data_IF_936065408837
#
_entry.id   IF_936065408837
#
_cell.length_a   1.000
_cell.length_b   1.000
_cell.length_c   1.000
_cell.angle_alpha   90.00
_cell.angle_beta   90.00
_cell.angle_gamma   90.00
#
_symmetry.space_group_name_H-M   'P 1'
#
loop_
_entity.id
_entity.type
_entity.pdbx_description
1 polymer ?
#
# COMPACT_ATOMS: atom_id res chain seq x y z
N UNK A 1 -3.69 21.79 -3.65
CA UNK A 1 -4.83 22.36 -2.78
C UNK A 1 -4.32 21.07 -1.84
N UNK A 2 -4.23 21.47 -1.14
CA UNK A 2 -3.23 21.15 0.63
C UNK A 2 -3.61 19.65 0.88
N UNK A 3 -3.16 18.16 0.61
CA UNK A 3 -3.64 16.88 0.99
C UNK A 3 -4.10 16.88 2.81
N UNK A 4 -4.18 18.13 3.10
CA UNK A 4 -4.62 17.54 4.44
C UNK A 4 -6.10 18.19 4.61
N UNK A 5 -6.80 18.77 3.49
CA UNK A 5 -8.37 18.87 3.92
C UNK A 5 -8.98 17.94 3.06
N UNK A 6 -8.54 16.85 2.31
CA UNK A 6 -8.56 15.24 1.72
C UNK A 6 -9.30 14.34 2.64
N UNK A 7 -8.15 14.49 3.68
CA UNK A 7 -7.90 13.47 4.71
C UNK A 7 -8.95 14.08 5.55
N UNK A 8 -9.43 14.79 6.09
CA UNK A 8 -10.53 15.27 6.72
C UNK A 8 -11.77 14.68 6.26
N UNK A 9 -12.17 15.25 5.27
CA UNK A 9 -13.75 15.02 4.41
C UNK A 9 -13.21 13.33 4.26
N UNK A 10 -12.38 12.73 3.96
CA UNK A 10 -12.34 11.25 3.38
C UNK A 10 -12.25 10.78 4.87
N UNK A 11 -12.31 11.32 5.77
CA UNK A 11 -12.42 10.22 7.48
C UNK A 11 -13.46 10.69 7.89
N UNK A 12 -14.43 11.91 7.86
CA UNK A 12 -15.93 11.34 8.12
C UNK A 12 -16.95 11.09 6.95
N UNK A 13 -16.68 11.18 5.80
CA UNK A 13 -17.22 9.82 4.86
C UNK A 13 -16.67 8.75 5.20
N UNK A 14 -15.60 8.27 5.22
CA UNK A 14 -15.18 7.03 6.12
C UNK A 14 -15.74 6.15 6.76
N UNK A 15 -16.35 7.19 8.26
CA UNK A 15 -17.02 6.98 9.41
C UNK A 15 -18.42 6.59 8.59
N UNK A 16 -18.90 7.54 8.20
CA UNK A 16 -20.81 7.68 7.63
C UNK A 16 -20.46 6.41 6.91
N UNK A 17 -19.45 6.03 5.69
CA UNK A 17 -20.22 4.40 4.94
C UNK A 17 -20.15 3.43 5.74
N UNK A 18 -18.86 3.13 6.74
CA UNK A 18 -18.56 2.27 8.32
C UNK A 18 -19.90 1.98 8.87
N UNK A 19 -20.73 3.15 9.56
CA UNK A 19 -21.42 2.96 9.91
C UNK A 19 -22.74 2.22 9.75
N UNK A 20 -23.12 3.14 8.52
CA UNK A 20 -24.58 2.78 7.57
C UNK A 20 -24.10 1.17 7.43
N UNK A 21 -22.86 1.07 6.65
CA UNK A 21 -22.94 -0.90 6.61
C UNK A 21 -22.60 -1.57 7.92
N UNK A 22 -21.96 -1.17 9.08
CA UNK A 22 -22.57 -1.91 10.52
C UNK A 22 -24.13 -2.12 10.83
N UNK A 23 -24.94 -1.12 10.91
CA UNK A 23 -26.13 -1.25 10.65
C UNK A 23 -26.99 -2.21 9.54
N UNK A 24 -26.44 -1.85 8.60
CA UNK A 24 -27.03 -2.41 7.68
C UNK A 24 -26.71 -4.47 8.27
N UNK A 25 -25.27 -4.57 8.08
CA UNK A 25 -24.69 -5.63 8.48
C UNK A 25 -25.65 -6.46 9.66
N UNK A 26 -25.74 -5.44 10.61
CA UNK A 26 -26.45 -5.65 11.81
C UNK A 26 -27.88 -6.01 11.79
N UNK A 27 -28.75 -5.30 11.12
CA UNK A 27 -29.90 -5.31 10.27
C UNK A 27 -30.04 -6.87 10.03
N UNK A 28 -29.08 -7.68 8.96
CA UNK A 28 -29.37 -8.69 8.14
C UNK A 28 -28.92 -9.70 9.03
N UNK A 29 -28.04 -9.58 10.29
CA UNK A 29 -27.76 -11.06 11.40
C UNK A 29 -28.47 -10.64 12.26
N UNK A 30 -29.36 -9.77 12.48
CA UNK A 30 -30.58 -10.17 13.75
C UNK A 30 -31.28 -11.28 13.28
N UNK A 31 -31.61 -11.96 14.88
CA UNK A 31 -32.62 -13.39 15.00
C UNK A 31 -34.16 -12.86 14.62
N UNK A 32 -34.46 -11.80 14.85
CA UNK A 32 -35.65 -11.29 14.00
C UNK A 32 -35.66 -10.87 12.72
N UNK A 33 -35.18 -10.78 11.63
CA UNK A 33 -35.07 -10.32 10.55
C UNK A 33 -34.37 -11.08 9.48
N UNK A 34 -33.53 -12.07 10.09
CA UNK A 34 -32.24 -12.90 9.49
C UNK A 34 -33.23 -13.87 8.17
N UNK A 35 -34.45 -14.46 8.88
CA UNK A 35 -34.84 -14.96 8.28
C UNK A 35 -36.14 -14.54 7.06
N UNK A 36 -37.10 -13.46 7.25
CA UNK A 36 -37.48 -12.54 6.30
C UNK A 36 -36.45 -11.93 5.35
N UNK A 37 -35.53 -11.29 5.37
CA UNK A 37 -34.28 -10.76 4.89
C UNK A 37 -33.83 -11.86 3.90
N UNK A 38 -33.55 -13.32 3.98
CA UNK A 38 -33.07 -14.21 3.50
C UNK A 38 -34.22 -14.61 2.13
N UNK A 39 -35.31 -14.40 2.66
CA UNK A 39 -36.65 -15.35 1.61
C UNK A 39 -36.89 -13.64 0.89
N UNK A 40 -36.61 -12.26 0.92
CA UNK A 40 -37.38 -11.47 0.04
C UNK A 40 -35.90 -10.83 -0.72
N UNK A 41 -34.42 -11.20 -0.33
CA UNK A 41 -33.40 -10.83 -1.37
C UNK A 41 -32.41 -11.90 -0.82
N UNK A 42 -32.41 -13.05 -1.11
CA UNK A 42 -31.61 -14.37 -1.65
C UNK A 42 -31.38 -14.68 -2.69
N UNK A 43 -32.97 -14.29 -3.42
CA UNK A 43 -32.69 -14.33 -5.06
C UNK A 43 -32.12 -13.49 -5.57
N UNK A 44 -31.94 -12.16 -5.00
CA UNK A 44 -31.48 -11.34 -5.61
C UNK A 44 -29.89 -11.52 -5.45
N UNK A 45 -29.28 -11.93 -4.50
CA UNK A 45 -28.37 -11.86 -4.30
C UNK A 45 -27.59 -13.22 -5.54
N UNK A 46 -28.37 -13.91 -5.93
CA UNK A 46 -28.60 -14.96 -6.91
C UNK A 46 -27.59 -13.96 -8.35
N UNK A 47 -28.45 -13.40 -8.40
CA UNK A 47 -27.94 -12.67 -9.87
C UNK A 47 -26.62 -12.36 -9.77
N UNK A 48 -26.69 -11.39 -8.26
CA UNK A 48 -24.70 -10.99 -8.53
C UNK A 48 -23.79 -11.69 -8.27
N UNK A 49 -24.04 -13.18 -7.65
CA UNK A 49 -23.15 -14.07 -7.57
C UNK A 49 -23.21 -14.80 -9.13
N UNK A 50 -23.98 -14.46 -10.12
CA UNK A 50 -23.64 -15.18 -11.26
C UNK A 50 -22.91 -14.00 -12.02
N UNK A 51 -23.38 -12.26 -11.80
CA UNK A 51 -22.94 -11.37 -12.26
C UNK A 51 -21.15 -11.66 -11.99
N UNK A 52 -20.94 -11.86 -10.64
CA UNK A 52 -19.54 -12.18 -10.13
C UNK A 52 -18.69 -13.52 -10.99
N UNK A 53 -19.59 -14.26 -10.95
CA UNK A 53 -19.17 -15.26 -12.13
C UNK A 53 -18.93 -15.02 -13.10
N UNK A 54 -19.43 -14.40 -14.00
CA UNK A 54 -19.16 -13.99 -15.30
C UNK A 54 -18.08 -12.69 -15.33
N UNK A 55 -17.45 -12.58 -14.25
CA UNK A 55 -16.48 -11.13 -14.20
C UNK A 55 -17.10 -9.84 -14.19
N UNK A 56 -17.85 -9.83 -13.64
CA UNK A 56 -18.78 -8.32 -13.85
C UNK A 56 -18.63 -8.36 -12.16
N UNK A 57 -18.43 -7.38 -11.60
CA UNK A 57 -18.09 -6.59 -10.57
C UNK A 57 -17.27 -5.23 -9.98
N UNK A 58 -17.60 -4.92 -9.02
CA UNK A 58 -16.79 -3.92 -8.66
C UNK A 58 -16.18 -4.53 -7.52
N UNK A 59 -14.46 -4.73 -7.56
CA UNK A 59 -13.93 -4.71 -6.46
C UNK A 59 -13.71 -3.09 -5.91
N UNK A 60 -14.89 -3.20 -4.57
CA UNK A 60 -14.97 -2.23 -3.56
C UNK A 60 -13.38 -2.64 -2.39
N UNK A 61 -12.26 -2.24 -2.54
CA UNK A 61 -11.42 -2.25 -1.62
C UNK A 61 -12.30 -1.04 -0.26
N UNK A 62 -12.31 -1.80 0.65
CA UNK A 62 -12.32 -1.38 2.14
C UNK A 62 -11.19 0.02 2.81
N UNK A 63 -10.16 -0.39 2.04
CA UNK A 63 -9.26 0.72 1.98
C UNK A 63 -8.92 2.01 1.89
N UNK A 64 -9.78 2.20 0.73
CA UNK A 64 -10.39 3.57 -0.10
C UNK A 64 -11.92 3.97 0.28
N UNK A 65 -12.25 3.28 1.61
CA UNK A 65 -13.70 3.55 1.99
C UNK A 65 -13.18 5.69 2.19
N UNK A 66 -14.25 6.15 1.32
CA UNK A 66 -14.55 7.48 1.42
C UNK A 66 -13.16 8.79 0.87
N UNK A 67 -13.15 7.64 -0.01
CA UNK A 67 -11.81 8.47 -1.19
C UNK A 67 -12.25 8.16 -2.33
N UNK A 68 -12.10 9.69 -3.17
CA UNK A 68 -12.21 9.39 -4.64
C UNK A 68 -11.09 8.55 -5.97
N UNK A 69 -11.41 7.76 -6.59
CA UNK A 69 -10.58 7.45 -7.02
C UNK A 69 -9.10 7.96 -7.51
N UNK A 70 -9.20 9.10 -7.89
CA UNK A 70 -7.84 9.83 -8.35
C UNK A 70 -7.23 10.16 -7.51
N UNK A 71 -7.64 10.19 -5.96
CA UNK A 71 -6.19 10.17 -5.20
C UNK A 71 -5.90 8.76 -4.55
N UNK A 72 -6.32 7.55 -4.68
CA UNK A 72 -5.77 6.24 -4.48
C UNK A 72 -5.11 6.29 -5.01
N UNK A 73 -4.25 6.42 -6.08
CA UNK A 73 -2.91 6.01 -6.43
C UNK A 73 -1.46 6.88 -6.02
N UNK A 74 -2.60 8.27 -5.42
CA UNK A 74 -1.21 8.90 -5.05
C UNK A 74 -0.97 8.87 -2.89
N UNK A 75 -2.02 8.12 -2.56
CA UNK A 75 -2.16 7.55 -1.33
C UNK A 75 -1.02 7.09 -0.97
N UNK A 76 -0.19 7.56 0.08
CA UNK A 76 0.65 6.90 0.38
C UNK A 76 1.63 7.26 2.00
N UNK A 77 2.73 6.60 2.11
CA UNK A 77 3.09 7.13 3.93
C UNK A 77 3.69 8.06 3.26
N UNK A 78 3.52 9.48 4.67
CA UNK A 78 4.36 10.80 3.80
C UNK A 78 5.23 10.65 5.42
N UNK A 79 6.60 11.17 5.17
CA UNK A 79 7.74 11.55 6.15
C UNK A 79 7.18 12.76 7.11
N UNK A 80 6.41 13.64 6.37
CA UNK A 80 6.13 14.58 6.96
C UNK A 80 5.38 14.61 8.55
N UNK A 81 5.51 15.20 9.31
CA UNK A 81 4.95 15.47 10.87
C UNK A 81 5.47 14.14 11.70
N UNK A 82 6.48 13.37 11.23
CA UNK A 82 7.18 12.27 12.01
C UNK A 82 7.92 12.62 13.11
N UNK A 83 8.59 13.91 13.21
CA UNK A 83 9.18 14.34 14.13
C UNK A 83 8.42 14.49 15.75
N UNK A 84 6.82 15.20 15.03
CA UNK A 84 5.90 15.40 16.33
C UNK A 84 5.49 14.03 16.91
N UNK A 85 5.66 12.28 16.05
CA UNK A 85 5.33 11.32 16.50
C UNK A 85 7.14 10.51 17.21
N UNK A 86 8.04 11.78 17.36
CA UNK A 86 9.46 10.98 17.72
C UNK A 86 10.38 10.02 17.22
N UNK A 87 10.07 10.54 15.76
CA UNK A 87 10.97 10.17 14.43
C UNK A 87 11.87 11.48 14.17
N UNK A 88 12.74 11.40 14.75
CA UNK A 88 13.82 12.37 14.51
C UNK A 88 14.59 12.14 13.48
N UNK A 89 15.16 12.78 12.32
CA UNK A 89 16.19 12.77 11.43
C UNK A 89 17.39 11.80 11.88
N UNK A 90 17.61 12.03 13.13
CA UNK A 90 19.06 10.77 13.53
C UNK A 90 18.08 9.30 13.45
N UNK A 91 17.02 9.22 13.79
CA UNK A 91 16.72 8.05 13.88
C UNK A 91 15.50 7.45 12.27
N UNK A 92 15.64 8.62 11.48
CA UNK A 92 15.06 7.99 10.08
C UNK A 92 16.55 7.82 9.50
N UNK A 93 17.69 7.92 9.52
CA UNK A 93 19.06 7.35 9.14
C UNK A 93 18.90 5.96 10.19
N UNK A 94 18.39 5.93 11.20
CA UNK A 94 19.06 4.62 11.86
C UNK A 94 18.28 3.47 11.07
N UNK A 95 17.16 3.84 10.50
CA UNK A 95 16.06 3.18 10.28
C UNK A 95 16.32 2.53 9.27
N UNK A 96 16.60 3.97 8.07
CA UNK A 96 17.28 3.65 6.45
C UNK A 96 18.58 2.74 6.82
N UNK A 97 19.47 3.07 7.48
CA UNK A 97 20.77 1.90 7.92
C UNK A 97 20.59 0.55 7.84
N UNK A 98 19.38 0.28 9.24
CA UNK A 98 18.62 -0.94 9.48
C UNK A 98 18.28 -1.62 8.34
N UNK A 99 17.46 -0.76 7.21
CA UNK A 99 16.82 -1.43 6.46
C UNK A 99 17.98 -2.13 5.28
N UNK A 100 19.09 -1.14 5.07
CA UNK A 100 19.83 -1.53 4.28
C UNK A 100 20.94 -2.43 4.48
N UNK A 101 21.14 -2.83 6.20
CA UNK A 101 22.30 -3.36 6.43
C UNK A 101 21.34 -4.93 6.48
N UNK A 102 19.68 -4.83 7.00
CA UNK A 102 18.93 -5.84 7.07
C UNK A 102 18.65 -6.97 5.73
N UNK A 103 18.62 -5.77 4.62
CA UNK A 103 19.09 -6.73 3.46
C UNK A 103 19.95 -6.71 2.75
N UNK A 104 21.43 -6.46 3.27
CA UNK A 104 22.55 -6.99 2.75
C UNK A 104 23.29 -5.46 1.83
N UNK A 105 22.63 -5.08 1.78
CA UNK A 105 22.74 -3.83 0.32
C UNK A 105 23.17 -2.63 1.20
N UNK A 106 24.41 -2.67 1.48
CA UNK A 106 25.21 -2.02 1.75
C UNK A 106 25.97 -0.66 0.96
N UNK A 107 26.52 -1.61 -0.31
CA UNK A 107 27.90 -1.29 -1.00
C UNK A 107 26.84 -1.56 -2.51
N UNK A 108 27.88 -1.41 -3.37
CA UNK A 108 27.54 -1.40 -5.23
C UNK A 108 25.85 -1.05 -5.73
N UNK A 109 25.36 -0.63 -4.82
CA UNK A 109 24.25 0.34 -5.44
C UNK A 109 24.22 0.31 -7.29
N UNK A 110 22.70 -0.23 -7.90
CA UNK A 110 22.31 -0.02 -9.19
C UNK A 110 21.83 1.30 -8.96
N UNK A 111 21.88 1.42 -10.29
CA UNK A 111 20.97 3.10 -10.77
C UNK A 111 19.56 3.05 -10.29
N UNK A 112 19.15 1.61 -10.23
CA UNK A 112 17.52 1.63 -9.99
C UNK A 112 17.82 0.68 -8.66
N UNK A 113 16.76 0.81 -7.93
CA UNK A 113 16.75 -0.03 -6.67
C UNK A 113 15.58 0.06 -6.32
N UNK A 114 15.11 -1.62 -6.31
CA UNK A 114 13.29 -1.37 -5.95
C UNK A 114 13.60 -2.40 -4.52
N UNK A 115 12.89 -1.39 -3.64
CA UNK A 115 12.05 -2.04 -2.66
C UNK A 115 10.98 -3.15 -2.99
N UNK A 116 10.73 -4.24 -2.53
CA UNK A 116 9.64 -5.24 -3.20
C UNK A 116 8.98 -5.37 -2.02
N UNK A 117 7.89 -5.26 -0.96
CA UNK A 117 7.00 -5.18 0.01
C UNK A 117 6.09 -6.47 -0.31
N UNK A 118 5.67 -7.67 0.16
CA UNK A 118 4.53 -8.76 -0.26
C UNK A 118 3.59 -8.82 -0.12
N UNK A 119 2.06 -8.64 -0.68
CA UNK A 119 0.86 -8.80 -0.64
C UNK A 119 0.05 -10.03 -1.10
N UNK A 120 -1.27 -10.40 -0.54
CA UNK A 120 -1.79 -11.55 -1.53
C UNK A 120 -2.84 -10.41 -1.87
N UNK A 121 -3.63 -11.27 -2.76
CA UNK A 121 -5.54 -11.20 -3.05
C UNK A 121 -6.30 -12.22 -2.85
N UNK A 122 -7.50 -11.44 -2.17
CA UNK A 122 -8.35 -12.76 -1.29
C UNK A 122 -9.62 -12.17 -1.36
N UNK A 123 -10.79 -13.22 -2.14
CA UNK A 123 -12.29 -12.56 -2.02
C UNK A 123 -12.31 -12.82 -0.63
N UNK A 124 -11.85 -13.91 0.58
CA UNK A 124 -12.37 -14.13 1.67
C UNK A 124 -11.42 -13.20 2.93
N UNK A 125 -11.95 -12.24 3.20
CA UNK A 125 -11.55 -10.83 3.84
C UNK A 125 -11.12 -11.51 5.74
N UNK A 126 -11.25 -12.77 6.32
CA UNK A 126 -10.69 -12.78 7.13
C UNK A 126 -9.76 -13.53 7.40
N UNK A 127 -9.37 -14.09 6.13
CA UNK A 127 -8.52 -15.13 5.71
C UNK A 127 -6.69 -14.50 5.33
N UNK A 128 -7.77 -12.79 4.44
CA UNK A 128 -6.10 -11.94 4.30
C UNK A 128 -5.25 -11.39 4.67
N UNK A 129 -5.39 -11.47 6.16
CA UNK A 129 -4.36 -11.09 7.08
C UNK A 129 -3.54 -12.38 7.33
N UNK A 130 -4.01 -13.42 7.42
CA UNK A 130 -3.11 -14.82 7.02
C UNK A 130 -2.29 -15.01 6.11
N UNK A 131 -3.01 -14.34 4.56
CA UNK A 131 -1.84 -14.48 3.31
C UNK A 131 -1.35 -13.42 3.19
N UNK A 132 -1.21 -12.11 3.92
CA UNK A 132 -0.61 -10.70 3.91
C UNK A 132 0.70 -11.12 4.64
N UNK A 133 1.77 -10.32 4.71
CA UNK A 133 3.05 -10.47 5.03
C UNK A 133 2.79 -10.87 6.62
N UNK A 134 3.31 -11.44 7.22
CA UNK A 134 3.29 -11.45 8.81
C UNK A 134 4.30 -11.07 9.33
N UNK A 135 5.31 -11.10 8.80
CA UNK A 135 6.38 -9.94 9.41
C UNK A 135 6.12 -8.44 9.25
N UNK A 136 4.88 -8.20 8.81
CA UNK A 136 4.02 -6.85 8.31
C UNK A 136 3.48 -7.09 9.25
N UNK A 137 2.57 -7.67 10.31
CA UNK A 137 1.55 -7.89 11.22
C UNK A 137 0.02 -8.22 10.36
N UNK A 138 0.58 -8.97 9.36
CA UNK A 138 -1.10 -9.40 8.74
C UNK A 138 -0.73 -8.61 7.52
N UNK A 139 -0.45 -7.47 7.45
CA UNK A 139 -0.67 -6.57 6.36
C UNK A 139 0.58 -6.49 5.21
N UNK A 140 -0.04 -5.91 4.07
CA UNK A 140 0.94 -5.39 2.47
C UNK A 140 1.66 -5.23 3.09
N UNK A 141 3.33 -5.03 2.90
CA UNK A 141 4.44 -4.63 2.95
C UNK A 141 4.26 -3.52 1.62
N UNK A 142 3.27 -3.02 1.40
CA UNK A 142 3.27 -1.70 0.36
C UNK A 142 3.70 -0.94 0.91
N UNK A 143 3.09 -0.14 2.39
CA UNK A 143 3.24 0.53 3.30
C UNK A 143 5.14 0.80 3.57
N UNK A 144 5.29 -0.27 4.05
CA UNK A 144 6.63 -0.61 4.54
C UNK A 144 7.98 0.17 3.09
N UNK A 145 7.37 -0.76 2.44
CA UNK A 145 8.08 -0.42 0.97
C UNK A 145 8.69 0.73 0.32
N UNK A 146 7.13 1.44 0.33
CA UNK A 146 7.15 2.82 0.16
C UNK A 146 8.04 3.42 1.09
N UNK A 147 7.49 3.70 2.27
CA UNK A 147 8.14 4.67 3.21
C UNK A 147 9.97 3.37 3.26
N UNK A 148 10.33 3.06 3.18
CA UNK A 148 11.99 2.78 2.71
C UNK A 148 12.30 3.42 1.38
N UNK A 149 11.68 3.51 0.25
CA UNK A 149 11.72 3.98 -1.06
C UNK A 149 12.26 5.53 -0.40
N UNK A 150 10.73 6.10 -0.16
CA UNK A 150 11.35 7.75 0.26
C UNK A 150 11.79 8.24 0.81
N UNK A 151 12.24 7.21 1.57
CA UNK A 151 13.34 7.35 3.41
C UNK A 151 14.63 7.57 2.67
N UNK A 152 15.51 6.42 1.55
CA UNK A 152 16.74 6.24 1.01
C UNK A 152 16.44 7.24 -0.14
N UNK A 153 15.49 8.01 -0.45
CA UNK A 153 16.11 9.08 -1.42
C UNK A 153 16.17 10.30 -0.74
N UNK A 154 15.84 10.58 0.58
CA UNK A 154 16.17 11.97 1.10
C UNK A 154 17.43 12.19 1.55
N UNK A 155 17.79 13.83 1.10
CA UNK A 155 19.28 14.18 1.18
C UNK A 155 19.83 13.81 2.26
N UNK A 156 19.23 14.52 3.47
CA UNK A 156 19.82 14.17 4.34
C UNK A 156 19.92 12.90 5.22
N UNK A 157 19.02 11.95 4.60
CA UNK A 157 19.41 10.41 4.96
C UNK A 157 20.45 9.74 3.83
N UNK A 158 20.99 10.34 2.86
CA UNK A 158 22.21 9.73 2.30
C UNK A 158 23.36 10.32 2.90
N UNK A 159 23.38 11.88 2.81
CA UNK A 159 24.24 12.40 3.82
C UNK A 159 24.65 11.49 5.29
N UNK A 160 23.53 11.24 6.27
CA UNK A 160 23.80 10.75 7.23
C UNK A 160 24.61 8.97 7.06
N UNK A 161 23.89 8.23 6.09
CA UNK A 161 24.48 7.06 5.62
C UNK A 161 26.12 7.26 5.32
N UNK A 162 26.30 7.70 3.88
CA UNK A 162 27.88 8.45 4.01
C UNK A 162 28.55 8.42 4.95
N UNK A 163 28.25 9.26 6.43
CA UNK A 163 28.83 9.20 7.70
C UNK A 163 28.98 8.14 8.25
N UNK A 164 28.35 7.10 7.95
CA UNK A 164 28.21 5.52 8.40
C UNK A 164 28.65 5.06 7.08
N UNK A 165 29.63 5.19 6.44
CA UNK A 165 30.77 4.33 5.30
C UNK A 165 28.94 3.45 4.48
N UNK A 166 28.19 3.67 4.72
CA UNK A 166 26.88 3.68 3.76
C UNK A 166 26.75 4.86 2.25
N UNK A 167 27.86 4.53 1.26
CA UNK A 167 27.78 5.23 0.04
C UNK A 167 26.62 5.02 -1.07
N UNK A 168 25.42 6.00 -1.11
CA UNK A 168 24.80 6.06 -2.29
C UNK A 168 24.77 6.61 -3.28
N UNK A 169 25.20 6.48 -4.41
CA UNK A 169 25.74 7.07 -5.74
C UNK A 169 24.55 8.06 -6.14
N UNK A 170 24.84 9.54 -6.35
CA UNK A 170 23.73 10.83 -6.72
C UNK A 170 22.84 9.60 -7.91
N UNK A 171 23.38 8.73 -8.86
CA UNK A 171 22.46 8.26 -9.80
C UNK A 171 21.80 6.84 -9.52
N UNK A 172 21.44 6.93 -8.33
CA UNK A 172 21.08 5.33 -7.73
C UNK A 172 19.48 6.51 -7.18
N UNK A 173 18.77 5.47 -7.78
CA UNK A 173 16.74 6.15 -7.52
C UNK A 173 16.49 5.10 -6.85
N UNK A 174 15.83 5.00 -5.76
CA UNK A 174 14.88 3.75 -5.36
C UNK A 174 13.48 4.09 -5.31
N UNK A 175 13.04 2.64 -5.88
CA UNK A 175 11.26 2.78 -6.14
C UNK A 175 10.99 1.58 -5.24
N UNK A 176 9.32 2.01 -5.20
CA UNK A 176 8.59 1.00 -3.98
C UNK A 176 7.86 -0.55 -5.22
N UNK A 177 7.78 -0.93 -4.60
CA UNK A 177 6.84 -2.02 -5.53
C UNK A 177 6.00 -2.94 -4.68
N UNK A 178 5.10 -3.88 -4.96
CA UNK A 178 4.65 -4.57 -4.72
C UNK A 178 4.46 -6.07 -5.06
N UNK A 179 4.83 -7.29 -4.38
CA UNK A 179 4.28 -8.45 -5.32
C UNK A 179 3.63 -8.96 -4.65
N UNK A 180 2.95 -9.52 -5.57
CA UNK A 180 1.60 -10.53 -5.22
C UNK A 180 1.69 -11.35 -5.33
N UNK A 181 1.89 -12.79 -4.19
CA UNK A 181 2.04 -13.94 -3.78
C UNK A 181 0.96 -14.67 -4.37
N UNK A 182 0.16 -14.64 -4.28
CA UNK A 182 -1.17 -15.24 -5.05
C UNK A 182 -1.16 -15.30 -6.37
N UNK A 183 -0.72 -14.10 -7.63
CA UNK A 183 -0.60 -13.82 -8.77
C UNK A 183 0.11 -13.75 -9.48
N UNK A 184 1.60 -13.98 -9.08
CA UNK A 184 2.95 -13.12 -9.28
C UNK A 184 2.80 -11.71 -9.27
N UNK A 185 1.86 -11.34 -9.67
CA UNK A 185 1.85 -9.56 -9.94
C UNK A 185 2.78 -8.83 -9.61
N UNK A 186 3.65 -8.25 -10.13
CA UNK A 186 4.32 -6.43 -9.39
C UNK A 186 3.48 -5.47 -9.89
N UNK A 187 3.58 -4.63 -9.06
CA UNK A 187 3.23 -3.44 -9.15
C UNK A 187 3.83 -2.36 -8.44
N UNK A 188 4.28 -1.65 -9.21
CA UNK A 188 5.44 -0.40 -9.23
C UNK A 188 4.29 0.74 -8.45
N UNK A 189 5.11 1.76 -7.63
CA UNK A 189 4.48 2.89 -7.10
C UNK A 189 5.39 3.56 -7.00
N UNK A 190 4.71 4.83 -6.90
CA UNK A 190 5.37 6.38 -7.19
C UNK A 190 5.92 6.62 -7.93
N UNK A 191 5.58 6.31 -9.55
CA UNK A 191 6.29 6.55 -10.51
C UNK A 191 6.56 7.91 -11.10
N UNK A 192 5.48 9.21 -10.52
CA UNK A 192 5.60 10.47 -11.26
C UNK A 192 6.66 10.96 -9.98
N UNK A 193 7.76 10.34 -9.10
CA UNK A 193 8.63 10.98 -8.55
C UNK A 193 10.15 9.95 -9.40
N UNK A 194 10.09 9.25 -10.08
CA UNK A 194 10.89 8.92 -11.40
C UNK A 194 11.46 9.83 -12.05
N UNK A 195 13.17 9.86 -11.87
CA UNK A 195 13.31 10.80 -12.62
C UNK A 195 13.65 10.68 -14.14
N UNK A 196 13.40 11.14 -14.96
CA UNK A 196 13.13 11.11 -16.37
C UNK A 196 14.43 10.51 -16.80
N UNK A 197 15.67 10.35 -16.20
CA UNK A 197 16.61 9.77 -16.55
C UNK A 197 16.75 8.28 -16.32
N UNK A 198 15.43 7.68 -15.45
CA UNK A 198 15.75 6.00 -15.32
C UNK A 198 14.41 5.56 -15.77
N UNK A 199 13.61 5.89 -17.14
CA UNK A 199 12.17 5.52 -17.28
C UNK A 199 12.90 4.49 -18.33
N UNK A 200 14.03 4.07 -19.06
CA UNK A 200 14.99 3.02 -19.49
C UNK A 200 15.08 1.60 -18.64
N UNK A 201 15.59 2.11 -17.22
CA UNK A 201 15.86 1.65 -16.30
C UNK A 201 14.46 0.59 -15.46
N UNK A 202 13.62 1.90 -15.70
CA UNK A 202 12.07 1.01 -15.21
C UNK A 202 11.65 0.39 -16.78
N UNK A 203 11.47 0.43 -17.80
CA UNK A 203 11.20 -0.11 -19.21
C UNK A 203 11.61 -1.91 -18.54
N UNK A 204 12.98 -1.72 -18.50
CA UNK A 204 13.53 -3.13 -18.69
C UNK A 204 13.17 -3.97 -17.39
N UNK A 205 12.65 -3.60 -16.24
CA UNK A 205 12.59 -3.92 -14.82
C UNK A 205 11.17 -4.33 -15.27
N UNK A 206 10.32 -3.60 -16.19
CA UNK A 206 9.18 -4.06 -16.50
C UNK A 206 8.84 -5.21 -17.50
N UNK A 207 10.28 -5.10 -18.54
CA UNK A 207 9.83 -6.56 -19.50
C UNK A 207 10.17 -7.88 -18.46
N UNK A 208 11.23 -7.94 -17.49
CA UNK A 208 11.43 -8.32 -17.20
C UNK A 208 10.88 -8.93 -16.08
N UNK A 209 9.68 -8.50 -15.61
CA UNK A 209 8.84 -8.86 -14.15
C UNK A 209 7.39 -9.28 -15.25
N UNK A 210 7.04 -9.41 -16.53
CA UNK A 210 6.27 -9.44 -17.30
C UNK A 210 6.10 -11.08 -17.51
#
# INVERSE_FOLDING_TARGET
>A
MPVYSIQVSASQERRVRRQLRRLWQDFQTSATSCFSFVESMGLWYSFKLIAKSLGYGLQSSRRFDGIAKEYQDVLGPSLNGLDEQGMTPARLIDLAESILKGIGVVHGFARLVVFCGHGSCGENNPLQAGLDCGACGGHTGEANARLAAKLCNQSFVRQGLAERGIEIPEDTHFLAALHNTTTDALKVFDLHLLPSTHTKDLEELQTLAS
#
